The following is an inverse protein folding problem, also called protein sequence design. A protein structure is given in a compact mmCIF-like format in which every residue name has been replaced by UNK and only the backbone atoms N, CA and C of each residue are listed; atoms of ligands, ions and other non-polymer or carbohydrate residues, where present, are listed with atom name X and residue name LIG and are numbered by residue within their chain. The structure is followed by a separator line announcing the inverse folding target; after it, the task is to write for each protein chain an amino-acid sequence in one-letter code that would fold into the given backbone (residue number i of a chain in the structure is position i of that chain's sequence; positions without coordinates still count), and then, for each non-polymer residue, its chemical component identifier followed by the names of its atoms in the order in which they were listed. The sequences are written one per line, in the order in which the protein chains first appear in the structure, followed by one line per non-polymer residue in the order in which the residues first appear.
data_IF_981460500766
#
_entry.id   IF_981460500766
#
_cell.length_a   1.000
_cell.length_b   1.000
_cell.length_c   1.000
_cell.angle_alpha   90.00
_cell.angle_beta   90.00
_cell.angle_gamma   90.00
#
_symmetry.space_group_name_H-M   'P 1'
#
loop_
_entity.id
_entity.type
_entity.pdbx_description
1 polymer ?
#
# COMPACT_ATOMS: atom_id res chain seq x y z
N UNK A 1 -22.34 -17.86 -3.01
CA UNK A 1 -21.20 -18.16 -2.95
C UNK A 1 -20.56 -17.77 -1.48
N UNK A 2 -19.52 -18.56 -1.07
CA UNK A 2 -18.91 -18.39 0.36
C UNK A 2 -17.60 -17.69 0.03
N UNK A 3 -16.70 -16.91 0.50
CA UNK A 3 -15.72 -16.05 0.90
C UNK A 3 -14.80 -17.18 1.74
N UNK A 4 -13.55 -17.14 1.38
CA UNK A 4 -12.66 -17.51 2.55
C UNK A 4 -11.53 -16.94 1.89
N UNK A 5 -10.17 -17.25 3.18
CA UNK A 5 -9.09 -16.98 3.05
C UNK A 5 -8.50 -17.52 2.50
N UNK A 6 -7.77 -17.36 1.25
CA UNK A 6 -6.71 -17.56 0.41
C UNK A 6 -5.38 -18.36 0.48
N UNK A 7 -5.59 -19.72 -0.03
CA UNK A 7 -4.22 -20.15 0.82
C UNK A 7 -2.88 -20.37 0.08
N UNK A 8 -1.52 -20.01 -0.11
CA UNK A 8 -0.67 -20.11 -1.03
C UNK A 8 -0.49 -20.70 -1.91
N UNK A 9 -1.78 -21.21 -2.26
CA UNK A 9 -1.58 -22.32 -4.00
C UNK A 9 -2.32 -21.30 -5.01
N UNK A 10 -3.29 -20.64 -3.92
CA UNK A 10 -4.54 -19.72 -4.88
C UNK A 10 -3.61 -18.70 -4.83
N UNK A 11 -3.00 -18.06 -3.94
CA UNK A 11 -2.32 -16.34 -4.27
C UNK A 11 -1.36 -16.81 -4.81
N UNK A 12 -0.84 -17.84 -5.56
CA UNK A 12 0.27 -18.15 -6.37
C UNK A 12 -0.43 -18.16 -7.75
N UNK A 13 -1.42 -19.33 -7.80
CA UNK A 13 -1.85 -18.95 -9.40
C UNK A 13 -2.63 -17.94 -9.58
N UNK A 14 -3.67 -17.06 -9.11
CA UNK A 14 -3.85 -15.91 -9.20
C UNK A 14 -2.22 -14.25 -9.43
N UNK A 15 -1.33 -14.87 -9.15
CA UNK A 15 0.01 -14.25 -9.50
C UNK A 15 0.34 -14.75 -10.71
N UNK A 16 0.46 -15.95 -11.31
CA UNK A 16 0.03 -16.42 -12.66
C UNK A 16 -0.16 -16.09 -13.75
N UNK A 17 -1.30 -15.58 -12.70
CA UNK A 17 -2.64 -15.24 -14.72
C UNK A 17 -1.81 -13.31 -15.03
N UNK A 18 -2.31 -13.47 -15.91
CA UNK A 18 -2.24 -12.20 -16.87
C UNK A 18 -3.27 -11.01 -17.00
N UNK A 19 -3.36 -9.90 -16.10
CA UNK A 19 -2.25 -10.01 -15.64
C UNK A 19 -2.16 -10.40 -13.99
N UNK A 20 -1.00 -10.26 -13.84
CA UNK A 20 -0.63 -10.84 -12.57
C UNK A 20 -1.54 -10.11 -11.31
N UNK A 21 -1.57 -10.96 -10.07
CA UNK A 21 -2.29 -10.05 -9.08
C UNK A 21 -1.49 -9.44 -8.02
N UNK A 22 -0.34 -9.39 -8.38
CA UNK A 22 1.19 -9.13 -7.20
C UNK A 22 2.35 -8.95 -8.53
N UNK A 23 2.92 -7.90 -8.40
CA UNK A 23 4.02 -7.49 -9.40
C UNK A 23 4.85 -6.37 -8.42
N UNK A 24 6.29 -6.74 -8.09
CA UNK A 24 6.96 -8.42 -8.70
C UNK A 24 6.43 -9.05 -7.60
N UNK A 25 6.20 -10.21 -7.83
CA UNK A 25 5.86 -11.84 -6.78
C UNK A 25 7.05 -12.48 -6.63
N UNK A 26 6.90 -12.33 -5.44
CA UNK A 26 8.20 -13.55 -4.76
C UNK A 26 7.50 -14.88 -4.24
N UNK A 27 7.62 -16.49 -4.94
CA UNK A 27 7.21 -17.29 -4.47
C UNK A 27 7.23 -18.40 -3.35
N UNK A 28 8.03 -17.25 -2.09
CA UNK A 28 8.59 -17.69 -1.01
C UNK A 28 8.99 -16.95 -0.32
N UNK A 29 8.79 -17.38 1.00
CA UNK A 29 9.40 -16.03 2.22
C UNK A 29 11.43 -16.33 1.53
N UNK A 30 11.42 -14.60 1.84
CA UNK A 30 13.03 -14.60 1.96
C UNK A 30 13.13 -13.15 2.75
N UNK A 31 14.06 -12.27 2.67
CA UNK A 31 14.55 -11.61 3.51
C UNK A 31 14.40 -11.33 4.59
N UNK A 32 14.80 -10.43 5.91
CA UNK A 32 14.60 -10.52 7.75
C UNK A 32 14.79 -8.33 7.65
N UNK A 33 13.46 -8.04 8.05
CA UNK A 33 12.20 -8.42 8.00
C UNK A 33 11.55 -9.17 6.56
N UNK A 34 10.92 -10.66 7.07
CA UNK A 34 10.48 -11.59 6.12
C UNK A 34 9.62 -10.97 5.01
N UNK A 35 9.58 -11.26 3.62
CA UNK A 35 8.66 -10.68 2.70
C UNK A 35 8.07 -11.97 1.67
N UNK A 36 7.42 -11.93 0.86
CA UNK A 36 6.99 -13.07 -0.71
C UNK A 36 5.68 -13.84 0.05
N UNK A 37 5.35 -14.58 -0.87
CA UNK A 37 4.14 -15.50 -0.43
C UNK A 37 4.46 -16.65 0.75
N UNK A 38 3.19 -16.34 1.74
CA UNK A 38 3.26 -17.27 3.17
C UNK A 38 2.04 -17.94 2.77
N UNK A 39 2.09 -18.99 3.88
CA UNK A 39 0.67 -19.99 3.70
C UNK A 39 -0.54 -19.59 3.58
N UNK A 40 -1.18 -18.37 4.21
CA UNK A 40 -2.57 -17.56 3.48
C UNK A 40 -2.50 -15.79 3.44
N UNK A 41 -1.49 -15.50 2.88
CA UNK A 41 -1.20 -14.03 2.52
C UNK A 41 0.20 -13.79 1.78
N UNK A 42 0.51 -12.63 1.94
CA UNK A 42 1.49 -12.32 1.35
C UNK A 42 2.38 -11.20 1.83
N UNK A 43 3.70 -11.20 2.19
CA UNK A 43 4.23 -9.91 2.92
C UNK A 43 4.82 -9.24 1.86
N UNK A 44 4.02 -7.85 1.73
CA UNK A 44 4.81 -6.31 0.90
C UNK A 44 6.31 -6.71 1.67
N UNK A 45 6.57 -5.76 0.95
CA UNK A 45 7.64 -4.68 1.25
C UNK A 45 7.55 -3.15 0.79
N UNK A 46 7.99 -2.45 2.04
CA UNK A 46 8.29 -0.94 2.04
C UNK A 46 9.26 -0.26 1.09
N UNK A 47 8.58 0.37 0.14
CA UNK A 47 9.45 1.30 -0.87
C UNK A 47 10.23 2.27 0.08
N UNK A 48 10.87 2.79 -0.88
CA UNK A 48 11.73 3.69 -0.65
C UNK A 48 11.07 5.41 -0.85
N UNK A 49 10.37 5.61 -1.44
CA UNK A 49 9.51 6.72 -1.41
C UNK A 49 8.46 6.79 -0.16
N UNK A 50 8.91 8.37 0.20
CA UNK A 50 7.68 8.75 1.53
C UNK A 50 7.52 9.95 1.53
N UNK A 51 5.98 10.37 1.68
CA UNK A 51 5.34 11.56 2.20
C UNK A 51 5.53 11.40 3.27
N UNK A 52 6.40 13.04 3.51
CA UNK A 52 6.47 13.06 5.73
C UNK A 52 5.94 14.46 6.11
N UNK A 53 5.03 14.86 6.85
CA UNK A 53 4.41 16.20 7.43
C UNK A 53 5.62 17.10 7.83
N UNK A 54 5.33 18.13 7.30
CA UNK A 54 6.62 19.52 7.44
C UNK A 54 6.08 19.74 8.91
N UNK A 55 7.33 19.51 9.85
CA UNK A 55 7.12 19.83 10.78
C UNK A 55 6.64 21.38 11.49
N UNK A 56 6.04 21.75 12.96
CA UNK A 56 6.05 22.72 13.85
C UNK A 56 5.33 23.78 12.69
N UNK A 57 4.30 23.11 11.90
CA UNK A 57 3.16 23.75 11.33
C UNK A 57 2.09 23.70 11.91
N UNK A 58 1.00 24.67 12.41
CA UNK A 58 -0.29 23.93 12.98
C UNK A 58 -1.08 23.87 11.61
N UNK A 59 -1.58 22.90 10.73
CA UNK A 59 -1.86 22.38 9.89
C UNK A 59 -3.01 21.92 10.30
N UNK A 60 -4.35 22.20 9.69
CA UNK A 60 -5.49 20.88 9.09
C UNK A 60 -5.27 20.49 8.40
N UNK A 61 -5.36 19.20 8.96
CA UNK A 61 -5.68 18.07 7.66
C UNK A 61 -7.36 17.76 7.29
N UNK A 62 -7.56 18.44 6.22
CA UNK A 62 -9.09 17.91 5.68
C UNK A 62 -8.68 16.76 5.02
N UNK A 63 -9.33 15.60 5.42
CA UNK A 63 -9.39 14.20 4.63
C UNK A 63 -10.48 14.33 2.73
N UNK A 64 -10.97 15.65 2.83
CA UNK A 64 -11.73 15.48 1.39
C UNK A 64 -10.69 16.84 0.59
N UNK A 65 -10.03 17.48 1.22
CA UNK A 65 -8.92 18.46 0.48
C UNK A 65 -7.84 18.71 0.95
N UNK A 66 -6.47 17.32 0.56
CA UNK A 66 -5.70 16.71 1.25
C UNK A 66 -4.62 17.93 1.37
N UNK A 67 -3.60 18.54 2.01
CA UNK A 67 -2.98 19.85 2.07
C UNK A 67 -1.72 19.01 1.55
N UNK A 68 -1.16 18.85 0.28
CA UNK A 68 -0.10 18.51 -0.24
C UNK A 68 1.05 18.94 -0.26
N UNK A 69 1.26 20.68 0.01
CA UNK A 69 2.21 21.17 0.22
C UNK A 69 2.58 21.24 2.44
N UNK A 70 1.76 20.44 2.72
CA UNK A 70 2.31 20.81 4.28
C UNK A 70 3.02 19.15 4.60
N UNK A 71 3.27 18.44 3.34
CA UNK A 71 4.09 17.10 3.25
C UNK A 71 5.40 17.59 2.26
N UNK A 72 6.54 16.67 2.40
CA UNK A 72 7.52 16.64 1.34
C UNK A 72 7.93 15.32 1.15
N UNK A 73 8.17 15.07 -0.15
CA UNK A 73 8.47 13.78 -0.90
C UNK A 73 9.89 13.38 -0.28
N UNK A 74 10.35 12.47 0.27
CA UNK A 74 11.74 11.58 0.79
C UNK A 74 11.74 10.85 0.18
N UNK A 75 13.02 10.42 -0.87
CA UNK A 75 13.40 9.22 -1.49
C UNK A 75 14.51 8.70 -0.28
N UNK A 76 14.69 7.68 0.10
CA UNK A 76 15.69 7.02 1.41
C UNK A 76 16.15 6.08 0.74
N UNK A 77 17.66 6.01 0.66
CA UNK A 77 18.11 4.39 0.71
C UNK A 77 18.50 4.59 1.70
N UNK A 78 18.11 2.97 2.39
CA UNK A 78 18.08 2.37 3.70
C UNK A 78 17.18 2.49 4.70
N UNK A 79 17.80 2.97 5.77
CA UNK A 79 16.62 3.13 7.25
C UNK A 79 16.10 4.47 7.09
N UNK A 80 14.90 4.57 6.71
CA UNK A 80 14.08 5.21 7.56
C UNK A 80 13.49 6.07 8.61
N UNK A 81 13.87 7.25 9.49
CA UNK A 81 13.77 7.18 10.58
C UNK A 81 12.82 8.10 11.01
N UNK A 82 11.44 7.10 11.73
CA UNK A 82 10.19 7.85 12.22
C UNK A 82 10.47 8.49 13.56
N UNK A 83 9.62 9.67 13.43
CA UNK A 83 9.73 10.73 14.65
C UNK A 83 8.93 10.18 15.62
N UNK A 84 8.86 10.20 17.19
CA UNK A 84 7.57 10.11 17.82
C UNK A 84 6.81 10.50 17.94
N UNK A 85 5.73 9.68 18.57
CA UNK A 85 4.27 10.29 17.45
C UNK A 85 3.96 10.51 16.37
N UNK A 86 4.44 10.51 15.11
CA UNK A 86 4.49 10.98 14.00
C UNK A 86 3.95 9.69 13.70
N UNK A 87 3.80 10.33 11.73
CA UNK A 87 3.05 9.31 11.05
C UNK A 87 3.60 10.17 9.53
N UNK A 88 3.37 9.06 8.68
CA UNK A 88 4.48 9.37 7.44
C UNK A 88 3.19 7.90 6.63
N UNK A 89 3.59 8.86 4.93
CA UNK A 89 2.79 7.83 3.81
C UNK A 89 4.04 7.30 3.23
N UNK A 90 3.97 5.92 2.91
CA UNK A 90 4.72 5.60 2.19
C UNK A 90 3.60 4.64 1.19
N UNK A 91 4.89 4.26 -0.58
CA UNK A 91 4.44 3.04 -1.38
C UNK A 91 5.28 1.66 -0.52
N UNK A 92 4.52 0.83 -1.13
CA UNK A 92 4.92 -0.78 -1.50
C UNK A 92 5.98 -1.04 -2.95
N UNK A 93 6.87 -1.25 -2.43
CA UNK A 93 7.53 -1.84 -3.16
C UNK A 93 6.86 -2.77 -4.71
N UNK A 94 5.80 -3.56 -3.95
CA UNK A 94 4.59 -4.31 -5.34
C UNK A 94 3.39 -3.74 -5.86
N UNK A 95 2.82 -3.72 -7.00
CA UNK A 95 1.90 -3.51 -7.64
C UNK A 95 0.87 -4.12 -7.35
N UNK A 96 -0.48 -3.95 -6.96
CA UNK A 96 -1.37 -5.37 -6.97
C UNK A 96 -2.53 -4.78 -7.93
N UNK A 97 -2.96 -5.96 -8.58
CA UNK A 97 -3.72 -5.82 -9.81
C UNK A 97 -5.00 -6.97 -8.91
N UNK A 98 -5.82 -6.51 -8.05
CA UNK A 98 -7.06 -7.37 -7.39
C UNK A 98 -7.79 -7.87 -8.06
N UNK A 99 -8.64 -8.92 -8.56
CA UNK A 99 -9.17 -9.32 -9.25
C UNK A 99 -10.76 -8.96 -8.53
N UNK A 100 -11.75 -8.86 -10.16
CA UNK A 100 -13.11 -8.42 -9.33
C UNK A 100 -13.70 -9.56 -7.97
N UNK A 101 -13.32 -10.31 -7.81
CA UNK A 101 -13.81 -11.81 -6.30
C UNK A 101 -12.70 -11.93 -5.78
N UNK A 102 -11.97 -11.11 -5.57
CA UNK A 102 -10.75 -10.85 -4.21
C UNK A 102 -10.58 -9.33 -3.82
N UNK A 103 -10.71 -9.37 -2.26
CA UNK A 103 -10.34 -8.26 -1.36
C UNK A 103 -9.21 -8.39 -0.66
N UNK A 104 -7.71 -7.56 -0.82
CA UNK A 104 -7.15 -8.35 -0.01
C UNK A 104 -6.97 -7.13 1.55
N UNK A 105 -6.62 -7.99 2.42
CA UNK A 105 -6.79 -7.22 4.11
C UNK A 105 -5.38 -7.50 4.36
N UNK A 106 -4.76 -6.08 4.74
CA UNK A 106 -3.76 -5.56 4.94
C UNK A 106 -3.22 -6.17 6.72
N UNK A 107 -2.46 -6.25 7.34
CA UNK A 107 -2.00 -5.91 8.85
C UNK A 107 -0.56 -5.86 8.79
N UNK A 108 0.31 -5.36 10.36
CA UNK A 108 1.16 -4.61 10.26
C UNK A 108 2.04 -6.25 10.85
N UNK A 109 3.11 -6.19 10.45
CA UNK A 109 4.03 -7.46 10.82
C UNK A 109 4.55 -7.24 12.24
N UNK A 110 4.20 -8.30 13.02
CA UNK A 110 4.59 -8.82 14.60
C UNK A 110 5.86 -7.86 14.83
N UNK A 111 6.91 -7.60 14.09
CA UNK A 111 8.32 -7.26 14.19
C UNK A 111 8.25 -5.58 14.94
N UNK A 112 7.19 -4.93 13.50
CA UNK A 112 6.77 -3.46 14.11
C UNK A 112 5.97 -3.05 14.71
N UNK A 113 5.07 -4.39 15.26
CA UNK A 113 3.73 -4.05 16.06
C UNK A 113 4.54 -3.67 17.49
N UNK A 114 5.66 -5.23 17.69
CA UNK A 114 5.96 -4.96 19.04
C UNK A 114 6.74 -3.56 19.33
N UNK A 115 7.35 -2.36 18.21
CA UNK A 115 8.16 -1.36 18.20
C UNK A 115 6.84 -0.54 18.45
N UNK A 116 6.09 -0.56 18.89
CA UNK A 116 4.91 0.76 18.34
C UNK A 116 4.30 1.11 17.38
N UNK A 117 4.85 0.15 15.88
CA UNK A 117 5.01 0.58 14.66
C UNK A 117 2.88 0.44 14.50
N UNK A 118 2.33 1.13 14.10
CA UNK A 118 1.00 0.97 13.41
C UNK A 118 0.83 0.91 11.58
N UNK A 119 0.71 0.08 11.26
CA UNK A 119 0.43 0.15 9.73
C UNK A 119 -1.06 -0.08 9.09
N UNK A 120 -1.72 0.97 8.70
CA UNK A 120 -2.69 1.46 8.75
C UNK A 120 -2.89 1.03 7.12
N UNK A 121 -3.86 0.65 6.32
CA UNK A 121 -3.56 0.26 4.83
C UNK A 121 -5.07 -0.19 5.29
N UNK A 122 -5.88 0.74 4.16
CA UNK A 122 -7.67 0.61 3.66
C UNK A 122 -7.61 -1.17 2.93
N UNK A 123 -9.10 -2.09 2.56
CA UNK A 123 -8.74 -3.15 1.80
C UNK A 123 -8.05 -2.66 0.90
N UNK A 124 -7.64 -3.81 -0.15
CA UNK A 124 -7.42 -3.79 -1.62
C UNK A 124 -8.67 -4.41 -2.22
N UNK A 125 -9.25 -3.56 -2.98
CA UNK A 125 -10.28 -4.03 -3.72
C UNK A 125 -10.12 -3.35 -5.45
N UNK A 126 -10.57 -4.50 -5.80
CA UNK A 126 -10.80 -4.19 -7.43
C UNK A 126 -11.13 -3.01 -7.74
N UNK A 127 -10.57 -2.14 -8.48
CA UNK A 127 -10.50 -1.00 -9.13
C UNK A 127 -11.86 -0.80 -10.32
N UNK A 128 -12.29 -0.62 -10.50
CA UNK A 128 -13.52 -0.37 -12.14
C UNK A 128 -13.88 0.77 -12.62
N UNK A 129 -14.18 1.33 -13.49
CA UNK A 129 -15.11 2.76 -13.65
C UNK A 129 -15.66 3.57 -13.08
N UNK A 130 -16.67 2.61 -11.81
CA UNK A 130 -16.94 3.50 -10.80
C UNK A 130 -16.31 3.56 -9.54
N UNK A 131 -15.22 3.44 -9.53
CA UNK A 131 -13.79 3.39 -7.94
C UNK A 131 -13.41 5.26 -8.65
N UNK A 132 -13.77 5.76 -7.64
CA UNK A 132 -13.10 7.06 -7.25
C UNK A 132 -12.12 7.00 -5.87
N UNK A 133 -10.56 7.55 -7.06
CA UNK A 133 -9.40 7.10 -6.09
C UNK A 133 -9.02 8.57 -5.65
N UNK A 134 -8.74 8.54 -4.25
CA UNK A 134 -7.92 9.99 -3.62
C UNK A 134 -6.68 9.87 -4.55
N UNK A 135 -6.62 11.18 -5.08
CA UNK A 135 -4.71 11.63 -5.46
C UNK A 135 -4.59 12.87 -4.75
N UNK A 136 -3.24 13.30 -4.89
CA UNK A 136 -2.92 14.49 -4.26
C UNK A 136 -3.46 15.26 -4.80
N UNK A 137 -4.31 15.52 -6.09
CA UNK A 137 -5.19 16.77 -6.64
C UNK A 137 -6.61 16.51 -6.04
N UNK A 138 -7.11 15.64 -5.29
CA UNK A 138 -8.33 15.58 -4.64
C UNK A 138 -9.11 13.81 -5.36
N UNK A 139 -10.07 13.90 -5.11
CA UNK A 139 -11.07 12.75 -5.49
C UNK A 139 -10.97 12.43 -7.64
N UNK A 140 -10.25 11.45 -7.77
CA UNK A 140 -10.46 11.35 -9.44
C UNK A 140 -11.00 9.32 -9.97
N UNK A 141 -12.39 9.54 -10.53
CA UNK A 141 -12.32 8.29 -11.27
C UNK A 141 -10.97 7.10 -11.40
N UNK A 142 -10.70 6.24 -11.55
CA UNK A 142 -9.87 5.54 -11.50
C UNK A 142 -9.70 4.93 -13.60
N UNK A 143 -10.77 5.94 -13.76
CA UNK A 143 -10.58 5.70 -15.59
C UNK A 143 -9.95 7.60 -15.90
N UNK A 144 -9.71 7.99 -14.81
CA UNK A 144 -8.91 9.46 -15.57
C UNK A 144 -7.72 9.65 -14.46
N UNK A 145 -7.11 8.70 -14.01
CA UNK A 145 -5.70 8.17 -13.21
C UNK A 145 -5.00 8.55 -14.43
N UNK A 146 -3.93 9.41 -14.78
CA UNK A 146 -2.79 9.62 -15.32
C UNK A 146 -1.62 8.20 -14.99
N UNK A 147 -1.08 7.52 -15.66
CA UNK A 147 0.34 6.85 -15.57
C UNK A 147 1.37 7.68 -14.49
N UNK A 148 1.77 6.70 -13.83
CA UNK A 148 2.20 7.15 -12.70
C UNK A 148 2.04 8.46 -11.88
N UNK A 149 0.57 8.47 -11.12
CA UNK A 149 -0.07 9.41 -10.99
C UNK A 149 0.04 8.85 -9.55
N UNK A 150 -0.15 9.38 -8.49
CA UNK A 150 0.59 9.31 -7.26
C UNK A 150 -0.87 9.39 -6.78
N UNK A 151 -1.53 8.13 -6.24
CA UNK A 151 -2.88 7.81 -5.33
C UNK A 151 -2.10 7.79 -3.99
N UNK A 152 -3.47 8.28 -3.00
CA UNK A 152 -3.21 8.24 -1.39
C UNK A 152 -3.55 6.43 -1.28
N UNK A 153 -3.92 6.01 -1.71
CA UNK A 153 -3.71 4.37 -1.93
C UNK A 153 -2.86 3.66 -2.50
N UNK A 154 -2.19 2.44 -2.29
CA UNK A 154 -1.03 1.93 -2.85
C UNK A 154 -1.11 2.15 -4.52
N UNK A 155 -0.03 1.93 -4.52
CA UNK A 155 0.66 2.67 -6.34
C UNK A 155 -0.55 1.63 -7.24
N UNK A 156 -0.62 2.32 -8.27
CA UNK A 156 -1.19 1.63 -9.84
C UNK A 156 -0.38 1.15 -10.64
#
# INVERSE_FOLDING_TARGET
MSWSILCDREIKELCERTPPMIEPFVPRQEGKPSYGLSSFGYDIRLGNKFLVPLGGVNAVLDPLDFPRELFREMEVEGVFELAPHSQVLAESMEWFNIPEDVIGICTGKSSYARCGLLVNVTPLECFDDRTEILTLEGWKKFEDLAEGEIVATLNR
#
